data_IF_559081814469
#
_entry.id   IF_559081814469
#
_cell.length_a   1.000
_cell.length_b   1.000
_cell.length_c   1.000
_cell.angle_alpha   90.00
_cell.angle_beta   90.00
_cell.angle_gamma   90.00
#
_symmetry.space_group_name_H-M   'P 1'
#
loop_
_entity.id
_entity.type
_entity.pdbx_description
1 polymer ?
#
# COMPACT_ATOMS: atom_id res chain seq x y z
N UNK A 1 19.08 -52.93 -31.25
CA UNK A 1 18.89 -51.66 -32.64
C UNK A 1 18.13 -50.70 -32.39
N UNK A 2 18.64 -49.58 -33.13
CA UNK A 2 18.04 -48.70 -33.54
C UNK A 2 16.80 -47.65 -32.75
N UNK A 3 16.35 -46.13 -32.01
CA UNK A 3 17.47 -45.18 -32.99
C UNK A 3 16.90 -44.19 -32.34
N UNK A 4 17.50 -43.37 -31.81
CA UNK A 4 16.95 -41.95 -31.42
C UNK A 4 17.87 -40.81 -32.35
N UNK A 5 17.03 -39.87 -32.77
CA UNK A 5 17.05 -38.37 -33.56
C UNK A 5 17.33 -37.54 -32.56
N UNK A 6 18.29 -36.65 -32.37
CA UNK A 6 18.71 -35.73 -31.97
C UNK A 6 18.18 -34.66 -33.30
N UNK A 7 17.38 -33.72 -32.47
CA UNK A 7 17.47 -32.26 -33.77
C UNK A 7 18.87 -31.34 -33.11
N UNK A 8 19.15 -30.72 -33.96
CA UNK A 8 20.16 -30.07 -33.49
C UNK A 8 20.00 -28.32 -33.98
N UNK A 9 19.68 -27.10 -33.50
CA UNK A 9 19.66 -26.07 -33.89
C UNK A 9 20.44 -25.49 -35.34
N UNK A 10 19.72 -24.89 -36.00
CA UNK A 10 20.73 -24.14 -37.29
C UNK A 10 21.72 -23.33 -37.49
N UNK A 11 22.90 -23.44 -37.93
CA UNK A 11 24.14 -23.29 -37.86
C UNK A 11 23.92 -21.94 -38.59
N UNK A 12 24.14 -20.71 -37.94
CA UNK A 12 23.97 -19.49 -38.52
C UNK A 12 25.20 -19.30 -38.98
N UNK A 13 26.17 -19.52 -40.33
CA UNK A 13 26.63 -18.88 -41.09
C UNK A 13 26.90 -17.24 -41.02
N UNK A 14 28.26 -16.83 -40.08
CA UNK A 14 28.41 -15.50 -39.85
C UNK A 14 29.49 -15.76 -41.23
N UNK A 15 29.26 -15.22 -42.25
CA UNK A 15 29.71 -14.77 -43.43
C UNK A 15 30.73 -13.95 -42.61
N UNK A 16 32.01 -14.03 -43.42
CA UNK A 16 33.14 -13.54 -43.48
C UNK A 16 33.11 -11.82 -43.45
N UNK A 17 33.59 -11.18 -42.77
CA UNK A 17 33.32 -9.45 -42.59
C UNK A 17 33.47 -8.61 -44.21
N UNK A 18 32.79 -8.37 -44.15
CA UNK A 18 32.75 -7.07 -45.98
C UNK A 18 34.08 -6.63 -45.88
N UNK A 19 34.49 -6.97 -47.19
CA UNK A 19 36.01 -6.27 -47.39
C UNK A 19 36.31 -5.15 -47.36
N UNK A 20 36.99 -4.50 -47.58
CA UNK A 20 37.16 -2.59 -47.08
C UNK A 20 36.56 -2.10 -48.19
N UNK A 21 36.89 -2.90 -49.26
CA UNK A 21 36.23 -2.08 -51.00
C UNK A 21 34.86 -2.01 -50.77
N UNK A 22 34.38 -3.36 -50.44
CA UNK A 22 32.90 -3.70 -49.93
C UNK A 22 32.07 -1.97 -49.32
N UNK A 23 32.52 -2.53 -47.90
CA UNK A 23 32.43 -0.94 -46.87
C UNK A 23 32.58 0.26 -47.61
N UNK A 24 33.84 0.36 -48.83
CA UNK A 24 34.13 1.67 -48.92
C UNK A 24 32.82 2.21 -50.09
N UNK A 25 32.61 0.81 -50.90
CA UNK A 25 31.04 0.96 -51.99
C UNK A 25 29.82 1.37 -51.64
N UNK A 26 29.30 0.53 -50.33
CA UNK A 26 28.52 0.77 -49.55
C UNK A 26 28.43 2.22 -48.39
N UNK A 27 29.99 2.51 -48.08
CA UNK A 27 29.62 3.99 -47.42
C UNK A 27 29.78 5.04 -48.21
N UNK A 28 30.29 5.18 -49.56
CA UNK A 28 30.12 6.47 -50.63
C UNK A 28 28.80 6.03 -51.51
N UNK A 29 27.96 4.84 -51.10
CA UNK A 29 26.65 5.21 -51.56
C UNK A 29 25.23 5.66 -50.35
N UNK A 30 25.97 5.74 -49.30
CA UNK A 30 25.42 6.19 -48.41
C UNK A 30 25.46 8.02 -48.00
N UNK A 31 26.94 8.32 -48.39
CA UNK A 31 26.87 9.91 -48.48
C UNK A 31 27.59 10.47 -49.65
N UNK A 32 27.14 10.98 -50.14
CA UNK A 32 27.49 12.03 -51.61
C UNK A 32 28.73 12.80 -51.22
N UNK A 33 28.95 13.10 -50.07
CA UNK A 33 29.71 14.34 -49.20
C UNK A 33 31.44 13.48 -48.81
N UNK A 34 31.51 12.50 -49.44
CA UNK A 34 33.00 10.90 -49.18
C UNK A 34 33.41 10.66 -50.71
N UNK A 35 32.70 11.47 -51.70
CA UNK A 35 33.06 11.20 -52.56
C UNK A 35 34.89 12.36 -53.35
N UNK A 36 35.23 13.25 -52.26
CA UNK A 36 36.43 13.88 -52.64
C UNK A 36 37.39 13.83 -51.35
N UNK A 37 37.61 12.39 -50.82
CA UNK A 37 38.60 12.20 -49.85
C UNK A 37 39.46 11.23 -50.34
N UNK A 38 40.25 12.15 -51.41
CA UNK A 38 41.19 11.55 -51.62
C UNK A 38 42.88 10.79 -51.02
N UNK A 39 42.74 10.68 -49.99
CA UNK A 39 43.56 9.98 -48.94
C UNK A 39 42.86 8.93 -47.71
N UNK A 40 43.78 7.97 -47.34
CA UNK A 40 42.59 6.86 -46.78
C UNK A 40 42.57 7.32 -45.13
N UNK A 41 43.64 8.00 -44.93
CA UNK A 41 43.53 9.00 -43.71
C UNK A 41 42.85 9.83 -43.49
N UNK A 42 42.17 10.47 -44.18
CA UNK A 42 41.13 11.54 -44.63
C UNK A 42 39.75 10.74 -44.34
N UNK A 43 39.67 9.81 -45.38
CA UNK A 43 38.30 8.90 -45.50
C UNK A 43 38.55 8.34 -43.65
N UNK A 44 38.98 8.08 -42.50
CA UNK A 44 38.92 7.36 -41.98
C UNK A 44 38.75 8.24 -40.26
N UNK A 45 38.68 9.64 -41.12
CA UNK A 45 39.04 10.99 -40.21
C UNK A 45 37.32 11.21 -40.51
N UNK A 46 37.23 11.29 -41.91
CA UNK A 46 35.18 11.80 -42.39
C UNK A 46 34.33 10.60 -41.47
N UNK A 47 34.58 9.36 -41.71
CA UNK A 47 34.30 8.40 -40.96
C UNK A 47 34.16 8.55 -39.74
N UNK A 48 34.81 8.57 -38.89
CA UNK A 48 35.09 9.00 -36.95
C UNK A 48 34.24 9.95 -37.12
N UNK A 49 34.41 11.54 -37.51
CA UNK A 49 33.63 12.32 -37.23
C UNK A 49 32.32 12.40 -37.42
N UNK A 50 31.87 11.32 -38.53
CA UNK A 50 30.46 10.83 -38.79
C UNK A 50 29.84 10.18 -37.96
N UNK A 51 30.32 9.37 -37.34
CA UNK A 51 30.47 8.29 -36.41
C UNK A 51 30.16 8.57 -34.95
N UNK A 52 31.11 9.82 -34.64
CA UNK A 52 31.00 10.39 -33.09
C UNK A 52 30.17 11.49 -33.20
N UNK A 53 29.30 11.98 -34.63
CA UNK A 53 28.22 12.87 -34.39
C UNK A 53 27.10 11.93 -34.74
N UNK A 54 26.80 10.90 -35.23
CA UNK A 54 25.81 9.67 -34.92
C UNK A 54 25.45 9.36 -33.77
N UNK A 55 26.30 9.17 -33.17
CA UNK A 55 26.63 8.12 -31.75
C UNK A 55 26.22 9.87 -30.99
N UNK A 56 26.51 11.00 -30.62
CA UNK A 56 26.82 11.78 -30.12
C UNK A 56 24.69 12.21 -30.21
N UNK A 57 24.26 12.14 -31.19
CA UNK A 57 22.55 12.11 -31.76
C UNK A 57 21.79 11.54 -30.67
N UNK A 58 22.29 9.70 -31.22
CA UNK A 58 21.35 9.05 -30.13
C UNK A 58 21.38 8.65 -29.01
N UNK A 59 22.77 9.18 -28.47
CA UNK A 59 22.71 9.45 -27.18
C UNK A 59 22.07 10.45 -26.36
N UNK A 60 21.80 11.81 -27.31
CA UNK A 60 21.16 13.00 -26.68
C UNK A 60 20.05 12.47 -26.86
N UNK A 61 19.32 11.76 -28.09
CA UNK A 61 18.05 11.41 -28.23
C UNK A 61 17.51 10.40 -27.21
N UNK A 62 17.94 9.24 -26.78
CA UNK A 62 18.26 8.17 -25.95
C UNK A 62 17.69 9.16 -24.73
N UNK A 63 18.78 10.23 -24.26
CA UNK A 63 19.06 11.18 -22.82
C UNK A 63 17.65 11.38 -22.76
N UNK A 64 17.13 12.23 -24.09
CA UNK A 64 15.91 13.06 -23.99
C UNK A 64 14.42 12.07 -23.73
N UNK A 65 14.78 10.87 -24.23
CA UNK A 65 13.64 9.75 -24.23
C UNK A 65 13.87 9.63 -22.80
N UNK A 66 14.15 9.38 -22.35
CA UNK A 66 15.17 8.41 -20.52
C UNK A 66 14.57 9.73 -19.78
N UNK A 67 14.86 10.45 -19.99
CA UNK A 67 13.95 12.20 -19.12
C UNK A 67 12.39 12.14 -19.18
N UNK A 68 12.24 11.72 -20.33
CA UNK A 68 10.53 12.10 -20.45
C UNK A 68 9.87 10.78 -19.93
N UNK A 69 10.18 9.84 -19.81
CA UNK A 69 10.18 8.71 -19.49
C UNK A 69 9.88 8.45 -17.95
N UNK A 70 11.23 9.26 -17.17
CA UNK A 70 11.43 9.55 -15.85
C UNK A 70 10.19 11.07 -14.91
N UNK A 71 10.22 11.45 -16.07
CA UNK A 71 9.19 12.58 -16.11
C UNK A 71 7.71 11.78 -15.84
N UNK A 72 7.07 11.01 -17.12
CA UNK A 72 6.10 10.14 -17.00
C UNK A 72 6.32 9.56 -15.83
N UNK A 73 6.96 8.71 -15.19
CA UNK A 73 6.71 7.81 -14.06
C UNK A 73 6.38 7.90 -12.70
N UNK A 74 7.24 9.77 -12.67
CA UNK A 74 7.54 10.76 -11.54
C UNK A 74 5.95 11.43 -11.43
N UNK A 75 5.48 11.61 -13.06
CA UNK A 75 3.98 11.79 -12.62
C UNK A 75 2.52 11.04 -12.18
N UNK A 76 3.05 10.04 -13.04
CA UNK A 76 1.58 9.10 -12.41
C UNK A 76 2.06 8.63 -10.93
N UNK A 77 3.22 8.05 -10.25
CA UNK A 77 3.41 8.14 -9.11
C UNK A 77 2.90 9.36 -8.10
N UNK A 78 3.22 10.34 -8.37
CA UNK A 78 2.57 11.52 -7.98
C UNK A 78 0.81 11.35 -7.72
N UNK A 79 0.44 11.18 -8.76
CA UNK A 79 -0.99 11.15 -9.40
C UNK A 79 -1.60 10.24 -8.41
N UNK A 80 -1.09 8.85 -8.30
CA UNK A 80 -1.42 7.98 -7.52
C UNK A 80 -1.36 8.19 -6.09
N UNK A 81 -0.27 8.66 -5.65
CA UNK A 81 -0.02 8.93 -4.39
C UNK A 81 -1.15 10.22 -3.49
N UNK A 82 -1.48 11.08 -4.69
CA UNK A 82 -2.30 11.98 -4.31
C UNK A 82 -3.30 12.00 -4.40
N UNK A 83 -4.28 10.32 -5.09
CA UNK A 83 -5.53 9.69 -5.17
C UNK A 83 -5.02 9.18 -4.08
N UNK A 84 -4.27 8.41 -3.59
CA UNK A 84 -3.85 7.80 -2.50
C UNK A 84 -4.31 8.38 -0.83
N UNK A 85 -3.46 9.61 -0.65
CA UNK A 85 -3.95 10.57 0.29
C UNK A 85 -5.31 11.50 0.62
N UNK A 86 -5.97 11.54 -0.80
CA UNK A 86 -7.57 11.54 -0.28
C UNK A 86 -8.28 10.38 0.12
N UNK A 87 -8.47 8.79 -0.84
CA UNK A 87 -9.12 8.22 -0.62
C UNK A 87 -8.55 7.98 1.15
N UNK A 88 -7.74 7.80 1.71
CA UNK A 88 -7.08 7.32 3.21
C UNK A 88 -7.68 7.95 4.18
N UNK A 89 -7.86 9.43 3.70
CA UNK A 89 -8.61 10.60 4.78
C UNK A 89 -10.10 10.48 4.54
N UNK A 90 -10.60 10.04 3.40
CA UNK A 90 -12.42 9.27 3.73
C UNK A 90 -11.82 8.50 4.27
N UNK A 91 -11.30 7.33 3.83
CA UNK A 91 -11.42 5.85 4.95
C UNK A 91 -11.30 6.50 6.58
N UNK A 92 -10.51 7.18 6.26
CA UNK A 92 -10.38 7.55 8.35
C UNK A 92 -11.49 8.20 8.75
N UNK A 93 -12.27 8.74 8.17
CA UNK A 93 -13.05 9.80 8.58
C UNK A 93 -14.48 9.15 8.45
N UNK A 94 -14.97 7.73 7.72
CA UNK A 94 -15.56 6.80 8.04
C UNK A 94 -15.12 6.17 8.98
N UNK A 95 -13.99 5.68 9.96
CA UNK A 95 -13.88 5.08 10.91
C UNK A 95 -14.01 5.81 12.19
N UNK A 96 -13.64 7.17 11.95
CA UNK A 96 -13.74 8.02 12.85
C UNK A 96 -15.08 8.50 13.73
N UNK A 97 -16.10 8.33 12.35
CA UNK A 97 -17.73 8.38 12.67
C UNK A 97 -17.95 6.95 12.94
N UNK A 98 -17.51 5.97 12.52
CA UNK A 98 -18.21 4.64 13.24
C UNK A 98 -17.69 4.38 14.69
N UNK A 99 -16.64 4.72 14.72
CA UNK A 99 -16.12 4.91 16.04
C UNK A 99 -17.23 5.87 17.70
N UNK A 100 -17.46 6.66 16.90
CA UNK A 100 -18.50 8.04 17.21
C UNK A 100 -19.59 6.77 18.16
N UNK A 101 -20.28 6.35 16.90
CA UNK A 101 -21.64 5.64 16.85
C UNK A 101 -21.42 4.78 17.94
N UNK A 102 -20.34 3.75 17.88
CA UNK A 102 -20.42 3.09 18.41
C UNK A 102 -19.79 3.30 20.29
N UNK A 103 -18.98 4.23 20.25
CA UNK A 103 -18.64 4.68 22.04
C UNK A 103 -19.91 5.43 21.89
N UNK A 104 -20.90 6.00 21.47
CA UNK A 104 -22.06 6.51 21.83
C UNK A 104 -23.28 5.57 22.99
N UNK A 105 -23.31 4.46 22.12
CA UNK A 105 -23.41 2.98 22.98
C UNK A 105 -23.10 3.04 24.72
N UNK A 106 -21.69 3.62 24.56
CA UNK A 106 -20.92 3.28 25.91
C UNK A 106 -21.18 4.35 27.23
N UNK A 107 -21.38 5.71 26.77
CA UNK A 107 -21.82 6.81 27.31
C UNK A 107 -22.82 6.52 28.58
N UNK A 108 -23.59 5.07 28.56
CA UNK A 108 -23.92 4.83 30.07
C UNK A 108 -23.16 4.03 31.09
N UNK A 109 -21.83 3.20 30.57
CA UNK A 109 -21.33 2.47 31.54
C UNK A 109 -19.95 3.32 31.96
N UNK A 110 -19.47 3.23 33.35
CA UNK A 110 -18.55 3.72 34.18
C UNK A 110 -17.21 3.46 33.73
N UNK A 111 -16.50 3.88 34.43
CA UNK A 111 -14.65 4.15 34.38
C UNK A 111 -13.96 3.02 33.13
N UNK A 112 -14.27 1.99 33.11
CA UNK A 112 -14.02 0.59 32.28
C UNK A 112 -14.28 1.13 30.64
N UNK A 113 -15.24 1.98 30.57
CA UNK A 113 -15.82 2.37 29.04
C UNK A 113 -14.54 4.01 28.63
N UNK A 114 -13.99 4.56 29.66
CA UNK A 114 -12.90 5.47 29.32
C UNK A 114 -12.18 4.89 29.28
N UNK A 115 -11.50 3.50 29.51
CA UNK A 115 -10.04 2.95 29.29
C UNK A 115 -10.26 2.42 27.62
N UNK A 116 -11.46 2.09 27.55
CA UNK A 116 -11.69 1.19 26.20
C UNK A 116 -11.61 2.22 25.59
N UNK A 117 -12.76 3.46 25.58
CA UNK A 117 -12.28 4.84 24.35
C UNK A 117 -10.56 5.12 23.86
N UNK A 118 -9.85 5.58 25.07
CA UNK A 118 -9.16 5.46 24.71
C UNK A 118 -7.86 4.30 24.20
N UNK A 119 -8.03 3.26 24.48
CA UNK A 119 -7.29 2.08 23.90
C UNK A 119 -7.59 2.15 22.31
N UNK A 120 -8.93 2.61 22.09
CA UNK A 120 -9.23 2.23 20.68
C UNK A 120 -8.73 3.04 19.68
N UNK A 121 -9.42 4.77 20.60
CA UNK A 121 -8.48 5.95 19.56
C UNK A 121 -6.99 6.09 19.03
N UNK A 122 -6.09 5.50 20.51
CA UNK A 122 -4.54 4.99 20.13
C UNK A 122 -4.39 4.12 19.13
N UNK A 123 -5.40 3.30 19.41
CA UNK A 123 -4.90 2.12 18.18
C UNK A 123 -5.50 2.81 16.98
N UNK A 124 -6.41 3.31 16.54
CA UNK A 124 -6.91 3.87 15.36
C UNK A 124 -5.99 4.94 14.71
N UNK A 125 -5.08 5.60 15.72
CA UNK A 125 -3.97 6.65 15.61
C UNK A 125 -2.78 5.94 14.58
N UNK A 126 -2.60 4.90 15.28
CA UNK A 126 -1.53 3.99 14.85
C UNK A 126 -1.53 2.93 13.64
N UNK A 127 -2.97 2.68 13.16
CA UNK A 127 -3.55 1.87 12.36
C UNK A 127 -4.06 2.55 11.04
N UNK A 128 -4.45 3.49 11.75
CA UNK A 128 -5.35 4.40 10.35
C UNK A 128 -4.81 5.59 10.71
N UNK A 129 -4.10 6.61 10.95
CA UNK A 129 -4.07 7.94 11.09
C UNK A 129 -2.31 7.97 10.09
N UNK A 130 -1.38 7.01 11.05
CA UNK A 130 -0.40 7.20 10.89
C UNK A 130 -0.14 6.47 9.18
N UNK A 131 -0.44 5.40 8.61
CA UNK A 131 -0.46 5.29 7.21
C UNK A 131 -1.00 6.63 6.08
N UNK A 132 -1.79 7.33 6.66
CA UNK A 132 -1.91 8.59 6.17
C UNK A 132 -0.75 9.41 5.71
N UNK A 133 -0.49 9.58 7.22
CA UNK A 133 1.06 10.48 7.33
C UNK A 133 1.88 10.03 6.67
N UNK A 134 1.96 8.96 6.29
CA UNK A 134 3.44 8.20 5.66
C UNK A 134 2.94 8.85 4.34
N UNK A 135 1.96 9.03 3.53
CA UNK A 135 1.27 9.32 2.24
C UNK A 135 1.42 10.97 1.65
N UNK A 136 1.09 11.47 2.91
CA UNK A 136 1.15 13.01 3.11
C UNK A 136 2.71 13.17 3.18
N UNK A 137 3.75 12.59 3.61
CA UNK A 137 4.87 12.59 3.80
C UNK A 137 6.05 12.05 2.23
N UNK A 138 5.43 10.94 1.81
CA UNK A 138 5.92 10.63 0.36
C UNK A 138 5.72 11.83 -0.52
N UNK A 139 4.18 12.13 -0.81
CA UNK A 139 3.75 13.01 -1.74
C UNK A 139 4.29 14.32 -1.88
N UNK A 140 4.75 14.68 -0.24
CA UNK A 140 5.68 16.15 -0.47
C UNK A 140 6.77 15.65 -0.93
N UNK A 141 7.62 14.64 -0.28
CA UNK A 141 9.09 14.60 -0.75
C UNK A 141 9.17 14.26 -2.75
N UNK A 142 8.18 13.49 -3.34
CA UNK A 142 7.96 13.45 -4.55
C UNK A 142 7.64 14.89 -5.52
N UNK A 143 6.72 15.75 -4.48
CA UNK A 143 6.77 17.18 -5.60
C UNK A 143 7.83 17.89 -5.11
N UNK A 144 8.85 17.91 -4.34
CA UNK A 144 10.24 18.47 -4.14
C UNK A 144 10.94 18.52 -5.22
N UNK A 145 11.11 16.81 -5.52
CA UNK A 145 11.75 16.21 -6.65
C UNK A 145 11.37 17.07 -7.71
N UNK A 146 10.04 17.30 -8.29
CA UNK A 146 9.55 17.85 -9.09
C UNK A 146 9.74 19.29 -9.78
N UNK A 147 10.23 20.14 -8.60
CA UNK A 147 10.73 21.33 -8.71
C UNK A 147 12.02 21.03 -8.93
N UNK A 148 13.31 20.24 -8.98
CA UNK A 148 14.77 20.16 -9.02
C UNK A 148 15.58 20.26 -7.58
N UNK A 149 14.69 19.96 -6.58
CA UNK A 149 15.44 19.75 -5.76
C UNK A 149 15.71 18.37 -5.19
N UNK A 150 17.04 18.27 -4.94
CA UNK A 150 17.66 17.15 -4.71
C UNK A 150 17.80 17.16 -3.56
N UNK A 151 16.78 15.96 -3.00
CA UNK A 151 16.56 15.52 -1.68
C UNK A 151 17.97 14.61 -1.31
N UNK A 152 18.50 13.65 -1.81
CA UNK A 152 19.57 12.77 -2.38
C UNK A 152 18.70 10.82 -2.09
N UNK A 153 19.47 10.45 -2.32
CA UNK A 153 18.98 9.00 -2.95
C UNK A 153 17.92 8.30 -1.42
N UNK A 154 18.31 8.30 -0.57
CA UNK A 154 17.29 8.04 0.31
C UNK A 154 16.17 8.23 0.67
N UNK A 155 15.94 9.71 -0.19
CA UNK A 155 14.71 10.41 0.09
C UNK A 155 13.64 9.95 -1.11
N UNK A 156 14.73 9.76 -2.04
CA UNK A 156 13.93 9.14 -3.40
C UNK A 156 13.29 7.94 -3.08
N UNK A 157 14.34 7.07 -2.37
CA UNK A 157 13.71 5.26 -2.54
C UNK A 157 13.00 5.78 -1.02
N UNK A 158 12.54 6.15 -0.61
CA UNK A 158 11.48 6.14 0.91
C UNK A 158 10.10 6.29 0.38
N UNK A 159 10.44 7.04 -0.45
CA UNK A 159 9.29 8.55 -1.18
C UNK A 159 8.57 7.57 -2.22
N UNK A 160 9.21 6.35 -2.81
CA UNK A 160 9.26 5.39 -3.83
C UNK A 160 8.11 4.07 -3.17
N UNK A 161 8.56 3.99 -1.90
CA UNK A 161 8.23 2.48 -1.54
C UNK A 161 6.93 2.81 -0.87
N UNK A 162 6.02 1.28 -1.07
CA UNK A 162 4.68 0.94 -0.92
C UNK A 162 4.28 0.58 0.59
N UNK A 163 5.86 0.16 1.37
CA UNK A 163 5.32 -0.03 2.79
C UNK A 163 5.36 0.94 3.39
N UNK A 164 4.23 0.60 4.62
CA UNK A 164 4.68 1.98 5.87
C UNK A 164 5.71 2.37 6.15
N UNK A 165 5.93 3.90 6.55
CA UNK A 165 7.15 4.04 6.85
C UNK A 165 7.13 3.81 8.70
N UNK A 166 8.54 2.87 9.20
CA UNK A 166 8.94 3.16 10.29
C UNK A 166 8.75 5.04 11.29
N UNK A 167 9.37 4.95 11.99
CA UNK A 167 9.22 6.20 13.23
C UNK A 167 10.47 7.04 12.84
N UNK A 168 11.68 6.27 12.24
CA UNK A 168 12.98 6.84 12.12
C UNK A 168 13.14 7.29 10.86
N UNK A 169 12.23 6.63 9.35
CA UNK A 169 11.88 6.84 8.49
C UNK A 169 11.13 8.38 8.13
N UNK A 170 10.17 8.18 8.72
CA UNK A 170 9.31 9.40 8.73
C UNK A 170 10.26 10.65 9.14
N UNK A 171 10.59 10.60 10.22
CA UNK A 171 11.86 11.55 10.69
C UNK A 171 12.70 11.96 9.43
N UNK A 172 13.47 10.95 9.26
CA UNK A 172 14.31 10.85 7.95
C UNK A 172 13.66 11.73 6.75
N UNK A 173 12.44 11.20 6.84
CA UNK A 173 11.84 11.87 5.25
C UNK A 173 11.14 13.18 5.56
N UNK A 174 10.50 13.64 6.76
CA UNK A 174 10.28 15.24 7.29
C UNK A 174 11.42 16.36 7.19
N UNK A 175 12.57 15.70 7.71
CA UNK A 175 13.82 16.43 7.63
C UNK A 175 14.56 16.70 6.65
N UNK A 176 14.57 15.95 5.48
CA UNK A 176 15.02 16.00 4.29
C UNK A 176 14.17 17.19 3.43
N UNK A 177 12.69 17.29 3.78
CA UNK A 177 11.76 18.04 3.04
C UNK A 177 12.51 19.30 2.96
N UNK A 178 12.02 20.39 1.71
CA UNK A 178 12.41 21.49 2.07
C UNK A 178 12.19 22.81 3.09
N UNK A 179 13.17 23.60 2.99
CA UNK A 179 12.89 24.11 4.62
C UNK A 179 11.83 25.26 5.34
N UNK A 180 10.95 25.18 4.52
CA UNK A 180 9.40 25.61 4.44
C UNK A 180 9.13 25.22 4.70
N UNK A 181 9.04 23.59 4.25
CA UNK A 181 8.17 22.81 5.11
C UNK A 181 8.42 20.99 6.07
N UNK A 182 9.88 21.55 6.00
CA UNK A 182 10.23 20.59 6.96
C UNK A 182 10.27 20.20 8.53
N UNK A 183 9.93 21.90 9.15
CA UNK A 183 9.46 21.80 10.40
C UNK A 183 8.07 21.57 10.76
N UNK A 184 7.10 21.82 9.82
CA UNK A 184 5.79 21.41 10.03
C UNK A 184 5.82 20.05 10.03
N UNK A 185 6.44 19.09 8.89
CA UNK A 185 6.50 17.77 8.82
C UNK A 185 7.02 16.87 9.83
N UNK A 186 8.45 17.76 10.87
CA UNK A 186 9.17 16.77 11.66
C UNK A 186 7.65 17.00 12.65
N UNK A 187 7.29 18.36 12.97
CA UNK A 187 6.35 18.02 14.08
C UNK A 187 5.41 17.06 14.40
N UNK A 188 4.64 16.95 12.85
CA UNK A 188 3.51 15.93 12.59
C UNK A 188 4.06 14.72 12.46
N UNK A 189 5.68 14.15 12.15
CA UNK A 189 6.07 12.77 11.96
C UNK A 189 5.96 12.52 13.72
N UNK A 190 6.36 13.32 14.64
CA UNK A 190 6.74 13.19 16.19
C UNK A 190 6.03 13.23 17.19
N UNK A 191 4.46 13.73 16.33
CA UNK A 191 3.48 14.66 17.59
C UNK A 191 2.23 13.63 17.37
N UNK A 192 2.25 13.34 16.54
CA UNK A 192 0.47 12.46 16.13
C UNK A 192 0.43 11.37 17.20
N UNK A 193 1.17 10.74 17.22
CA UNK A 193 1.00 9.58 17.85
C UNK A 193 0.45 9.86 19.41
N UNK A 194 0.94 10.96 20.11
CA UNK A 194 0.36 11.63 21.02
C UNK A 194 -0.58 11.76 21.25
N UNK A 195 -1.43 12.60 20.09
CA UNK A 195 -2.79 13.40 19.81
C UNK A 195 -3.87 12.34 20.35
N UNK A 196 -4.86 13.04 20.46
CA UNK A 196 -6.04 12.69 20.10
C UNK A 196 -6.63 12.11 19.38
N UNK A 197 -7.18 11.14 18.77
CA UNK A 197 -7.68 10.42 17.73
C UNK A 197 -8.31 11.96 16.74
N UNK A 198 -9.21 12.76 17.28
CA UNK A 198 -9.76 14.19 16.58
C UNK A 198 -8.75 15.47 16.72
N UNK A 199 -7.80 15.26 17.39
CA UNK A 199 -6.70 16.39 16.76
C UNK A 199 -5.81 15.43 15.88
N UNK A 200 -5.23 14.26 15.69
CA UNK A 200 -4.71 13.69 14.87
C UNK A 200 -5.30 13.54 13.43
N UNK A 201 -6.93 13.80 13.25
CA UNK A 201 -7.57 13.65 12.04
C UNK A 201 -7.23 14.98 11.84
N UNK A 202 -7.47 16.55 11.87
CA UNK A 202 -7.52 17.50 12.00
C UNK A 202 -5.76 17.83 11.85
N UNK A 203 -5.00 17.14 12.62
CA UNK A 203 -3.27 17.76 12.00
C UNK A 203 -2.75 16.95 10.72
N UNK A 204 -3.54 15.74 10.49
CA UNK A 204 -3.41 15.11 9.22
C UNK A 204 -4.32 15.74 8.41
N UNK A 205 -5.00 16.26 8.22
CA UNK A 205 -5.78 17.74 6.74
C UNK A 205 -5.09 18.41 7.13
N UNK A 206 -4.81 19.80 8.25
CA UNK A 206 -4.24 20.71 8.08
C UNK A 206 -2.72 20.19 6.92
N UNK A 207 -1.98 19.22 7.65
CA UNK A 207 -0.93 18.39 6.77
C UNK A 207 -0.85 18.48 5.44
N UNK A 208 -1.86 17.73 4.73
CA UNK A 208 -2.18 17.47 3.24
C UNK A 208 -2.35 18.99 2.78
N UNK A 209 -3.16 19.41 3.31
CA UNK A 209 -3.72 20.99 2.59
C UNK A 209 -2.18 21.92 3.04
N UNK A 210 -0.77 21.84 3.65
CA UNK A 210 -0.14 22.72 3.90
C UNK A 210 1.36 22.09 3.28
N UNK A 211 1.47 20.66 3.42
CA UNK A 211 2.22 20.11 2.92
C UNK A 211 2.71 19.71 1.37
N UNK A 212 1.91 19.41 1.00
CA UNK A 212 1.51 18.75 -0.35
C UNK A 212 0.55 18.74 -1.27
N UNK A 213 -0.34 20.14 -0.67
CA UNK A 213 -1.07 21.42 -1.78
C UNK A 213 -2.56 20.09 -1.58
N UNK A 214 -3.00 19.29 -0.68
CA UNK A 214 -4.16 18.37 -0.95
C UNK A 214 -5.36 18.87 -0.06
N UNK A 215 -6.10 19.49 -0.48
CA UNK A 215 -7.63 20.07 -0.20
C UNK A 215 -8.70 18.53 -0.23
N UNK A 216 -8.57 17.92 0.82
CA UNK A 216 -9.48 17.05 1.22
C UNK A 216 -11.36 17.31 0.93
N UNK A 217 -12.24 17.31 -0.03
CA UNK A 217 -13.18 17.03 0.02
C UNK A 217 -14.12 16.41 1.22
N UNK A 218 -15.31 16.99 1.35
CA UNK A 218 -15.70 16.53 2.08
C UNK A 218 -16.52 15.35 1.72
N UNK A 219 -16.60 14.32 2.93
CA UNK A 219 -17.69 13.04 2.29
C UNK A 219 -18.79 13.39 2.25
N UNK A 220 -19.35 13.05 1.19
CA UNK A 220 -20.81 12.56 1.02
C UNK A 220 -21.43 11.42 1.10
N UNK A 221 -22.62 11.54 1.50
CA UNK A 221 -23.29 9.79 1.86
C UNK A 221 -23.30 9.10 0.87
N UNK A 222 -23.04 8.70 0.19
CA UNK A 222 -22.78 8.21 -1.18
C UNK A 222 -21.30 7.81 -1.15
N UNK A 223 -20.49 8.04 -0.95
CA UNK A 223 -18.76 7.71 -1.55
C UNK A 223 -19.11 7.39 0.13
N UNK A 224 -19.78 7.66 1.16
CA UNK A 224 -19.20 6.84 2.38
C UNK A 224 -20.15 5.71 2.39
N UNK A 225 -20.99 5.24 1.64
CA UNK A 225 -22.02 3.98 1.32
C UNK A 225 -20.85 3.13 0.37
N UNK A 226 -20.26 3.86 -0.37
CA UNK A 226 -19.33 2.91 -1.50
C UNK A 226 -18.43 2.62 -1.10
N UNK A 227 -17.52 3.53 -0.05
CA UNK A 227 -15.89 3.13 1.06
C UNK A 227 -16.50 1.78 1.80
N UNK A 228 -18.01 1.72 2.31
CA UNK A 228 -18.22 0.67 3.23
C UNK A 228 -18.25 -0.18 2.74
N UNK A 229 -19.43 -0.49 1.22
CA UNK A 229 -19.63 -1.54 0.51
C UNK A 229 -17.73 -1.92 -0.21
N UNK A 230 -16.79 -1.54 -0.46
CA UNK A 230 -15.68 -1.75 -0.56
C UNK A 230 -14.94 -2.65 0.34
N UNK A 231 -14.92 -1.84 1.41
CA UNK A 231 -14.32 -2.41 2.83
C UNK A 231 -15.18 -3.78 2.95
N UNK A 232 -16.40 -3.83 3.14
CA UNK A 232 -17.26 -5.53 3.19
C UNK A 232 -16.67 -5.96 2.09
N UNK A 233 -16.27 -5.93 0.75
CA UNK A 233 -15.82 -6.94 0.16
C UNK A 233 -14.74 -7.30 0.34
N UNK A 234 -13.90 -6.26 0.88
CA UNK A 234 -11.94 -6.61 1.30
C UNK A 234 -12.34 -7.46 1.78
N UNK A 235 -13.08 -6.99 3.67
CA UNK A 235 -13.03 -8.23 4.15
C UNK A 235 -13.24 -9.55 3.71
N UNK A 236 -14.50 -9.74 2.69
CA UNK A 236 -14.81 -10.86 2.64
C UNK A 236 -14.17 -11.62 1.79
N UNK A 237 -13.34 -10.56 0.38
CA UNK A 237 -12.18 -11.74 -0.21
C UNK A 237 -10.87 -12.35 1.06
N UNK A 238 -10.91 -11.51 1.87
CA UNK A 238 -10.00 -12.08 3.18
C UNK A 238 -10.52 -13.16 3.54
N UNK A 239 -11.50 -12.80 4.32
CA UNK A 239 -12.10 -13.93 4.78
C UNK A 239 -12.14 -15.43 3.99
N UNK A 240 -12.02 -15.16 2.70
CA UNK A 240 -12.05 -16.60 1.97
C UNK A 240 -10.88 -16.73 1.35
N UNK A 241 -9.63 -16.01 1.87
CA UNK A 241 -8.59 -16.30 0.83
C UNK A 241 -7.55 -16.83 1.99
N UNK A 242 -7.87 -17.83 2.42
CA UNK A 242 -6.91 -19.00 3.26
C UNK A 242 -6.37 -17.98 4.44
N UNK A 243 -7.20 -17.76 5.89
CA UNK A 243 -6.95 -17.11 7.02
C UNK A 243 -6.41 -18.35 8.11
N UNK A 244 -5.09 -17.40 8.39
CA UNK A 244 -5.02 -18.53 9.99
C UNK A 244 -6.35 -18.27 11.07
N UNK A 245 -6.66 -19.65 11.74
CA UNK A 245 -7.84 -20.04 12.37
C UNK A 245 -7.87 -18.74 13.16
N UNK A 246 -7.30 -17.86 13.71
CA UNK A 246 -6.94 -16.61 14.56
C UNK A 246 -7.40 -15.77 13.94
N UNK A 247 -7.13 -15.70 12.78
CA UNK A 247 -7.81 -14.31 12.20
C UNK A 247 -9.28 -14.35 11.80
N UNK A 248 -9.71 -15.40 11.49
CA UNK A 248 -11.48 -15.42 11.27
C UNK A 248 -12.33 -14.32 11.94
N UNK A 249 -11.96 -14.95 13.43
CA UNK A 249 -13.34 -13.71 14.30
C UNK A 249 -12.50 -12.00 14.18
N UNK A 250 -11.37 -11.92 14.04
CA UNK A 250 -11.09 -10.40 13.90
C UNK A 250 -11.61 -9.54 12.50
N UNK A 251 -12.07 -10.34 11.58
CA UNK A 251 -12.35 -10.08 10.40
C UNK A 251 -13.88 -10.51 10.56
N UNK A 252 -14.44 -11.31 10.97
CA UNK A 252 -16.25 -11.50 11.01
C UNK A 252 -16.67 -10.43 11.52
N UNK A 253 -15.69 -9.96 12.97
CA UNK A 253 -16.71 -9.05 13.71
C UNK A 253 -17.14 -7.51 12.74
N UNK A 254 -15.16 -7.12 12.52
CA UNK A 254 -15.16 -6.19 11.65
C UNK A 254 -16.67 -6.21 10.31
N UNK A 255 -17.10 -7.53 9.56
CA UNK A 255 -17.54 -7.42 8.47
C UNK A 255 -19.57 -7.32 9.28
N UNK A 256 -19.58 -8.02 9.87
CA UNK A 256 -20.67 -7.99 10.63
C UNK A 256 -21.12 -6.51 11.37
N UNK A 257 -20.74 -6.10 11.77
CA UNK A 257 -20.60 -4.41 11.67
C UNK A 257 -20.88 -3.72 10.70
N UNK A 258 -19.87 -3.63 9.45
CA UNK A 258 -20.03 -3.29 8.47
C UNK A 258 -21.36 -3.39 7.56
N UNK A 259 -21.98 -4.76 8.00
CA UNK A 259 -23.12 -4.99 7.30
C UNK A 259 -24.55 -4.53 7.74
N UNK A 260 -24.28 -5.25 9.09
CA UNK A 260 -25.89 -4.42 10.34
C UNK A 260 -25.73 -3.23 10.62
N UNK A 261 -24.12 -2.52 10.90
CA UNK A 261 -24.80 -1.18 11.59
C UNK A 261 -23.84 -0.24 10.36
N UNK A 262 -23.58 -0.27 9.34
CA UNK A 262 -22.87 0.23 8.22
C UNK A 262 -21.60 1.22 8.71
N UNK A 263 -21.00 0.31 10.09
CA UNK A 263 -19.63 1.18 10.03
C UNK A 263 -18.29 0.30 9.84
N UNK A 264 -17.60 1.20 9.60
CA UNK A 264 -16.04 0.52 9.71
C UNK A 264 -14.94 0.45 10.86
N UNK A 265 -14.83 -0.84 11.35
CA UNK A 265 -13.64 -1.73 12.54
C UNK A 265 -12.65 -1.70 12.23
N UNK A 266 -11.92 -0.92 13.11
CA UNK A 266 -10.34 -1.77 12.81
C UNK A 266 -10.22 -1.52 14.35
N UNK A 267 -10.44 -2.80 15.07
CA UNK A 267 -9.98 -3.17 16.33
C UNK A 267 -9.08 -4.19 16.59
N UNK A 268 -8.09 -3.54 17.74
CA UNK A 268 -7.00 -4.65 18.37
C UNK A 268 -7.85 -5.73 19.39
N UNK A 269 -6.71 -6.81 19.29
CA UNK A 269 -7.47 -8.20 19.43
C UNK A 269 -8.18 -8.24 20.85
N UNK A 270 -7.60 -7.36 21.72
CA UNK A 270 -7.87 -7.43 23.02
C UNK A 270 -9.41 -6.50 23.32
N UNK A 271 -9.75 -5.80 22.53
CA UNK A 271 -10.77 -5.32 22.48
C UNK A 271 -12.02 -6.04 21.08
N UNK A 272 -12.13 -7.38 20.76
CA UNK A 272 -13.15 -8.13 20.00
C UNK A 272 -14.10 -8.17 21.14
N UNK A 273 -13.64 -8.66 22.24
CA UNK A 273 -14.67 -8.98 23.37
C UNK A 273 -15.91 -7.79 23.47
N UNK A 274 -15.51 -7.03 23.63
CA UNK A 274 -15.63 -5.75 23.81
C UNK A 274 -16.96 -5.19 22.32
N UNK A 275 -16.54 -5.47 21.65
CA UNK A 275 -17.17 -5.20 20.09
C UNK A 275 -18.40 -6.95 19.67
N UNK A 276 -17.58 -7.58 20.28
CA UNK A 276 -19.17 -8.76 20.48
C UNK A 276 -19.99 -8.37 21.53
N UNK A 277 -19.94 -7.98 23.06
CA UNK A 277 -21.45 -7.28 23.44
C UNK A 277 -22.13 -6.43 23.24
N UNK A 278 -21.62 -5.67 21.98
CA UNK A 278 -22.81 -5.00 20.97
C UNK A 278 -23.41 -5.33 19.67
N UNK A 279 -22.86 -6.89 19.51
CA UNK A 279 -23.36 -7.47 18.66
C UNK A 279 -24.63 -8.53 19.22
N UNK A 280 -24.42 -8.41 20.92
CA UNK A 280 -25.77 -9.59 21.28
C UNK A 280 -26.88 -8.68 20.84
N UNK A 281 -27.11 -7.51 20.77
CA UNK A 281 -28.76 -6.75 20.49
C UNK A 281 -28.68 -6.82 18.98
N UNK A 282 -27.81 -7.21 18.19
CA UNK A 282 -27.37 -6.91 16.50
C UNK A 282 -27.89 -8.47 15.60
N UNK A 283 -27.40 -9.61 16.30
CA UNK A 283 -27.62 -10.98 15.50
C UNK A 283 -28.49 -11.38 16.32
N UNK A 284 -29.14 -12.82 15.82
CA UNK A 284 -29.86 -13.88 16.52
C UNK A 284 -29.19 -14.20 17.26
N UNK A 285 -29.90 -15.26 18.35
CA UNK A 285 -29.34 -15.59 19.74
C UNK A 285 -28.13 -16.52 18.73
N UNK A 286 -29.03 -17.39 18.23
CA UNK A 286 -28.19 -18.60 17.59
C UNK A 286 -26.58 -18.20 17.12
N UNK A 287 -27.27 -17.09 16.03
CA UNK A 287 -25.34 -16.80 15.48
C UNK A 287 -24.86 -15.80 16.34
N UNK A 288 -25.48 -15.41 17.45
CA UNK A 288 -24.44 -14.42 18.30
C UNK A 288 -23.98 -15.29 19.39
N UNK A 289 -24.29 -16.63 19.72
CA UNK A 289 -23.77 -18.09 19.99
C UNK A 289 -22.60 -18.45 19.44
N UNK A 290 -23.27 -18.61 18.17
CA UNK A 290 -21.80 -19.17 17.27
C UNK A 290 -20.50 -18.23 17.25
N UNK A 291 -20.77 -17.16 16.90
CA UNK A 291 -19.56 -16.07 17.13
C UNK A 291 -18.68 -15.92 18.38
N UNK A 292 -19.74 -15.67 19.54
CA UNK A 292 -18.82 -15.96 20.86
C UNK A 292 -18.47 -16.92 21.10
N UNK A 293 -18.47 -18.13 20.56
CA UNK A 293 -18.00 -19.44 20.96
C UNK A 293 -16.57 -19.51 20.18
N UNK A 294 -16.65 -18.71 19.03
CA UNK A 294 -15.53 -19.01 18.21
C UNK A 294 -14.64 -17.97 18.69
N UNK A 295 -14.84 -16.85 19.11
CA UNK A 295 -14.07 -15.60 19.99
C UNK A 295 -13.22 -16.23 21.61
N UNK A 296 -14.03 -17.01 22.40
CA UNK A 296 -13.95 -17.92 23.30
C UNK A 296 -12.03 -19.05 23.11
N UNK A 297 -13.05 -19.49 21.83
CA UNK A 297 -12.00 -20.92 21.56
C UNK A 297 -11.03 -20.30 20.99
N UNK A 298 -10.83 -18.98 20.39
CA UNK A 298 -9.50 -18.35 19.63
C UNK A 298 -8.65 -17.86 20.92
N UNK A 299 -9.24 -17.05 21.64
CA UNK A 299 -8.36 -16.86 22.93
C UNK A 299 -8.16 -17.73 24.17
N UNK A 300 -8.50 -19.06 24.21
CA UNK A 300 -8.38 -20.60 24.94
C UNK A 300 -7.10 -20.76 23.65
N UNK A 301 -7.14 -20.63 22.50
CA UNK A 301 -6.08 -21.40 21.54
C UNK A 301 -4.83 -20.40 21.56
N UNK A 302 -4.68 -19.51 21.18
CA UNK A 302 -3.75 -18.16 21.84
C UNK A 302 -3.15 -18.33 23.58
N UNK A 303 -4.00 -18.39 24.48
CA UNK A 303 -3.58 -18.03 25.65
C UNK A 303 -2.80 -19.80 26.19
N UNK A 304 -3.34 -21.24 25.35
CA UNK A 304 -2.25 -22.65 25.61
C UNK A 304 -0.95 -22.60 24.75
N UNK A 305 -1.33 -21.85 23.26
CA UNK A 305 0.21 -22.24 22.34
C UNK A 305 1.17 -20.92 22.90
N UNK A 306 0.96 -20.27 24.00
CA UNK A 306 1.90 -19.27 24.21
C UNK A 306 2.21 -19.48 25.71
N UNK A 307 1.89 -20.81 26.50
CA UNK A 307 2.43 -21.35 27.75
C UNK A 307 3.39 -22.57 27.19
N UNK A 308 4.68 -22.39 27.79
CA UNK A 308 5.44 -23.22 27.80
C UNK A 308 5.11 -24.40 28.52
N UNK A 309 5.20 -25.61 27.54
CA UNK A 309 4.99 -26.94 28.24
C UNK A 309 3.47 -27.35 27.63
N UNK A 310 3.35 -26.26 26.68
CA UNK A 310 1.54 -26.85 26.81
C UNK A 310 1.27 -28.52 26.05
N UNK A 311 0.40 -28.85 26.39
CA UNK A 311 -0.32 -30.19 25.93
C UNK A 311 -0.73 -30.13 24.32
N UNK A 312 0.00 -30.45 23.75
CA UNK A 312 -0.25 -30.54 21.98
C UNK A 312 -1.10 -31.27 21.82
N UNK A 313 -1.86 -32.55 22.39
CA UNK A 313 -2.95 -33.12 22.09
C UNK A 313 -4.27 -31.98 22.43
N UNK A 314 -4.13 -31.38 23.47
CA UNK A 314 -5.45 -30.43 23.83
C UNK A 314 -5.34 -29.01 23.00
N UNK A 315 -3.55 -28.96 22.12
CA UNK A 315 -3.77 -28.08 20.89
C UNK A 315 -4.61 -28.03 20.30
N UNK A 316 -4.36 -29.36 19.48
CA UNK A 316 -4.63 -30.04 18.32
C UNK A 316 -6.00 -30.31 18.61
N UNK A 317 -6.53 -30.70 19.29
CA UNK A 317 -8.11 -30.68 19.78
C UNK A 317 -8.38 -29.59 19.82
N UNK A 318 -8.15 -28.25 19.84
CA UNK A 318 -8.98 -27.16 19.97
C UNK A 318 -8.65 -26.45 18.68
N UNK A 319 -7.88 -26.73 17.79
CA UNK A 319 -7.43 -26.54 16.29
C UNK A 319 -8.48 -26.96 15.33
N UNK A 320 -9.04 -28.17 15.77
CA UNK A 320 -9.89 -28.64 15.27
C UNK A 320 -11.59 -28.36 14.89
N UNK A 321 -11.82 -28.36 16.82
CA UNK A 321 -12.72 -27.40 16.88
C UNK A 321 -12.94 -26.26 16.28
N UNK A 322 -12.11 -25.39 16.44
CA UNK A 322 -11.78 -24.12 15.80
C UNK A 322 -12.02 -23.90 14.27
N UNK A 323 -11.18 -25.12 13.38
CA UNK A 323 -11.87 -24.77 11.97
C UNK A 323 -13.02 -25.09 11.54
N UNK A 324 -13.76 -26.32 12.60
CA UNK A 324 -15.37 -25.97 12.19
C UNK A 324 -16.03 -25.30 12.67
N UNK A 325 -16.02 -24.35 13.88
CA UNK A 325 -16.69 -22.96 14.10
C UNK A 325 -15.88 -21.97 13.10
N UNK A 326 -14.72 -22.03 12.43
CA UNK A 326 -14.55 -20.78 11.58
C UNK A 326 -14.82 -20.87 10.13
N UNK A 327 -15.02 -22.23 10.04
CA UNK A 327 -16.03 -22.45 8.56
C UNK A 327 -17.41 -22.21 8.79
N UNK A 328 -18.20 -22.34 10.31
CA UNK A 328 -20.05 -22.07 10.32
C UNK A 328 -19.50 -20.49 10.11
N UNK A 329 -18.87 -19.85 10.79
CA UNK A 329 -18.64 -18.65 11.25
C UNK A 329 -18.77 -17.68 9.52
N UNK A 330 -17.83 -18.22 8.76
CA UNK A 330 -17.62 -17.61 7.74
C UNK A 330 -18.57 -18.02 6.51
N UNK A 331 -19.64 -19.10 6.39
CA UNK A 331 -20.97 -19.77 5.85
C UNK A 331 -21.96 -18.52 6.68
N UNK A 332 -21.83 -18.17 7.71
CA UNK A 332 -22.94 -17.31 7.80
C UNK A 332 -22.49 -15.76 7.71
N UNK A 333 -21.45 -15.13 7.80
CA UNK A 333 -21.08 -14.05 7.37
C UNK A 333 -20.78 -13.76 5.90
N UNK A 334 -20.83 -15.07 5.10
CA UNK A 334 -21.05 -14.82 3.36
C UNK A 334 -22.81 -14.63 3.75
N UNK A 335 -23.84 -15.42 4.10
CA UNK A 335 -24.89 -15.25 3.70
C UNK A 335 -25.39 -13.92 3.96
N UNK A 336 -24.86 -13.47 5.02
CA UNK A 336 -25.38 -11.89 5.57
C UNK A 336 -25.04 -11.00 4.46
N UNK A 337 -23.77 -11.48 3.46
CA UNK A 337 -23.08 -10.22 2.56
C UNK A 337 -24.13 -10.60 1.81
N UNK A 338 -25.35 -11.99 1.04
CA UNK A 338 -25.62 -12.33 0.07
C UNK A 338 -27.22 -11.72 0.26
N UNK A 339 -27.91 -11.95 1.05
CA UNK A 339 -29.13 -11.52 1.40
C UNK A 339 -29.27 -10.13 1.44
N UNK A 340 -29.44 -9.61 0.19
CA UNK A 340 -30.35 -8.67 0.08
C UNK A 340 -30.60 -8.26 -1.57
#
# INVERSE_FOLDING_TARGET
GAAASKGQPPQDEAGAPPSLTELEGCLRAVDDELEYAGDEVTLLSALSSHFAHFAHNEHKEALKQNLKADAEARRLRSEALSSSVVARAHKLSVYSRSLSMLLSELEDEEESGKDTRGQLERHLVRAVVLPQVDDILKLSALQAFSIGQDLGEEIDELSKGKAGLTDKQRLTLARGLPKDISKAATDLASGIQKKTLQEALALAEDASSDLCGKRIPKLDKKMEQQIIQSYQNELLATLNSNQTLTSTIAIAVPLIFAKKKGCMLNLPGKLLSFALEILEGVLDQEDFELVRRLHKKTVELIQKSSKKGADDDEISSLEVELASLSSSVTDLVSKLCIEE
#
